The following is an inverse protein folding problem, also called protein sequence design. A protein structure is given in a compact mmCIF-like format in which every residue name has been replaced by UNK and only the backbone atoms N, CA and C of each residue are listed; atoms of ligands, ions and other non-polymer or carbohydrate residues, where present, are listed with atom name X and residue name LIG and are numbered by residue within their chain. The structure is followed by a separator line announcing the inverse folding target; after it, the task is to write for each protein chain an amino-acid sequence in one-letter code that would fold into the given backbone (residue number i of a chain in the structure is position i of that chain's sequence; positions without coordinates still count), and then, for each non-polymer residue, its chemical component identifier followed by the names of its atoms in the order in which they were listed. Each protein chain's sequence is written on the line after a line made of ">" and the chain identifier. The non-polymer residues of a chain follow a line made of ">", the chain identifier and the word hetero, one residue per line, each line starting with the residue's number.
data_IF_105162463072
#
_entry.id   IF_105162463072
#
_cell.length_a   1.000
_cell.length_b   1.000
_cell.length_c   1.000
_cell.angle_alpha   90.00
_cell.angle_beta   90.00
_cell.angle_gamma   90.00
#
_symmetry.space_group_name_H-M   'P 1'
#
loop_
_entity.id
_entity.type
_entity.pdbx_description
1 polymer ?
#
# COMPACT_ATOMS: atom_id res chain seq x y z
N UNK A 1 15.59 15.70 15.15
CA UNK A 1 16.31 16.21 14.26
C UNK A 1 15.27 16.02 12.94
N UNK A 2 14.34 17.14 12.54
CA UNK A 2 13.95 16.92 11.04
C UNK A 2 14.38 16.89 9.97
N UNK A 3 14.75 15.80 9.22
CA UNK A 3 15.70 15.60 7.92
C UNK A 3 15.31 16.61 6.77
N UNK A 4 15.60 17.65 6.48
CA UNK A 4 15.36 18.50 5.28
C UNK A 4 15.55 17.36 4.25
N UNK A 5 14.62 17.43 3.61
CA UNK A 5 14.24 16.94 2.05
C UNK A 5 15.28 16.98 0.99
N UNK A 6 16.05 17.92 0.86
CA UNK A 6 17.19 18.80 0.06
C UNK A 6 18.45 17.00 -0.33
N UNK A 7 18.82 17.21 1.12
CA UNK A 7 20.10 16.32 1.85
C UNK A 7 20.18 14.27 0.61
N UNK A 8 18.92 14.24 0.41
CA UNK A 8 19.09 13.52 -0.21
C UNK A 8 18.54 13.41 -1.51
N UNK A 9 18.23 14.46 -2.15
CA UNK A 9 17.47 14.62 -3.79
C UNK A 9 19.06 15.07 -4.38
N UNK A 10 20.06 15.50 -3.86
CA UNK A 10 21.28 16.44 -4.59
C UNK A 10 22.36 15.33 -4.60
N UNK A 11 22.34 14.31 -5.26
CA UNK A 11 23.47 13.41 -5.66
C UNK A 11 23.28 12.60 -6.49
N UNK A 12 23.22 13.31 -8.14
CA UNK A 12 23.59 12.88 -9.08
C UNK A 12 24.98 12.30 -9.55
N UNK A 13 25.56 11.65 -8.78
CA UNK A 13 26.64 10.94 -8.77
C UNK A 13 26.14 9.87 -9.34
N UNK A 14 26.68 9.09 -10.43
CA UNK A 14 26.48 7.22 -10.83
C UNK A 14 27.30 6.91 -9.36
N UNK A 15 26.28 6.19 -9.13
CA UNK A 15 26.43 5.52 -7.67
C UNK A 15 27.75 4.48 -7.55
N UNK A 16 27.71 3.88 -9.28
CA UNK A 16 28.78 3.17 -9.25
C UNK A 16 29.86 3.81 -9.20
N UNK A 17 30.48 5.30 -9.47
CA UNK A 17 31.52 6.08 -9.86
C UNK A 17 31.89 5.96 -8.19
N UNK A 18 30.75 5.77 -7.24
CA UNK A 18 31.56 5.91 -5.83
C UNK A 18 32.39 4.09 -5.39
N UNK A 19 31.74 3.89 -6.30
CA UNK A 19 32.38 2.23 -6.26
C UNK A 19 33.40 2.19 -6.68
N UNK A 20 34.22 2.62 -7.76
CA UNK A 20 35.23 3.15 -8.99
C UNK A 20 36.09 3.49 -7.78
N UNK A 21 35.52 4.89 -6.95
CA UNK A 21 36.42 5.55 -6.37
C UNK A 21 37.22 4.83 -4.92
N UNK A 22 36.25 4.01 -4.05
CA UNK A 22 36.69 3.03 -3.26
C UNK A 22 37.52 1.81 -3.35
N UNK A 23 37.32 1.36 -4.65
CA UNK A 23 38.01 -0.03 -4.90
C UNK A 23 39.77 0.82 -5.36
N UNK A 24 39.57 2.04 -6.10
CA UNK A 24 40.82 2.18 -6.34
C UNK A 24 41.88 2.64 -5.00
N UNK A 25 41.31 3.45 -3.66
CA UNK A 25 41.68 3.80 -2.65
C UNK A 25 42.14 2.70 -2.24
N UNK A 26 41.24 1.09 -2.22
CA UNK A 26 41.66 0.36 -1.67
C UNK A 26 42.89 -0.52 -2.30
N UNK A 27 43.13 -0.27 -3.76
CA UNK A 27 44.08 -0.94 -4.67
C UNK A 27 45.90 -0.13 -4.65
N UNK A 28 45.69 0.80 -3.75
CA UNK A 28 46.49 2.06 -3.57
C UNK A 28 47.16 1.97 -1.92
N UNK A 29 46.34 1.07 -1.42
CA UNK A 29 46.66 0.55 -0.17
C UNK A 29 45.78 2.03 1.08
N UNK A 30 45.39 2.96 0.40
CA UNK A 30 44.99 3.54 1.14
C UNK A 30 42.99 3.69 1.90
N UNK A 31 43.27 3.14 2.92
CA UNK A 31 41.81 2.14 3.59
C UNK A 31 41.41 3.40 3.86
N UNK A 32 41.68 4.48 4.18
CA UNK A 32 41.40 5.96 5.34
C UNK A 32 39.96 6.45 4.39
N UNK A 33 40.83 7.19 3.07
CA UNK A 33 40.47 7.42 1.85
C UNK A 33 38.99 6.70 1.39
N UNK A 34 39.10 5.74 1.24
CA UNK A 34 38.24 4.48 0.54
C UNK A 34 37.05 5.12 2.29
N UNK A 35 36.97 4.72 3.08
CA UNK A 35 36.32 4.76 3.93
C UNK A 35 35.95 6.31 3.97
N UNK A 36 36.35 7.51 3.99
CA UNK A 36 35.90 8.67 3.99
C UNK A 36 34.95 8.87 2.57
N UNK A 37 35.10 7.93 1.26
CA UNK A 37 34.74 7.99 0.41
C UNK A 37 33.20 7.74 0.56
N UNK A 38 32.87 6.45 1.43
CA UNK A 38 31.53 5.70 1.59
C UNK A 38 30.72 6.59 2.54
N UNK A 39 31.74 7.34 3.39
CA UNK A 39 30.95 8.42 4.34
C UNK A 39 30.22 9.44 4.01
N UNK A 40 31.25 9.93 3.32
CA UNK A 40 30.41 11.21 2.79
C UNK A 40 30.22 11.17 1.13
N UNK A 41 30.44 10.34 0.16
CA UNK A 41 28.89 10.15 -0.80
C UNK A 41 28.48 9.28 -0.93
N UNK A 42 28.37 8.29 -0.18
CA UNK A 42 27.45 6.79 -0.01
C UNK A 42 27.20 6.32 1.48
N UNK A 43 26.82 7.12 2.23
CA UNK A 43 26.42 6.90 3.61
C UNK A 43 25.29 5.72 4.19
N UNK A 44 25.99 4.86 4.82
CA UNK A 44 24.98 3.70 5.68
C UNK A 44 24.16 4.82 6.52
N UNK A 45 22.78 4.87 5.81
CA UNK A 45 21.83 5.26 6.88
C UNK A 45 20.47 3.95 7.30
N UNK A 46 20.37 3.36 8.69
CA UNK A 46 19.64 2.41 9.16
C UNK A 46 18.36 2.81 8.79
N UNK A 47 17.80 1.84 8.57
CA UNK A 47 15.97 2.40 8.65
C UNK A 47 15.03 1.57 9.16
N UNK A 48 14.10 2.31 9.51
CA UNK A 48 13.39 2.52 11.14
C UNK A 48 12.18 2.14 10.88
N UNK A 49 11.47 1.24 11.45
CA UNK A 49 10.06 0.65 11.15
C UNK A 49 9.40 1.24 12.31
N UNK A 50 8.67 1.92 11.57
CA UNK A 50 6.92 2.42 12.63
C UNK A 50 5.80 1.30 12.10
N UNK A 51 5.18 1.38 13.28
CA UNK A 51 4.07 0.37 13.77
C UNK A 51 2.66 1.54 12.53
N UNK A 52 2.22 0.84 12.09
CA UNK A 52 0.92 1.19 11.42
C UNK A 52 -0.13 0.68 12.47
N UNK A 53 -1.37 1.82 12.37
CA UNK A 53 -2.51 1.32 12.83
C UNK A 53 -3.65 2.28 12.63
N UNK A 54 -4.31 2.02 11.39
CA UNK A 54 -6.04 1.92 11.09
C UNK A 54 -7.25 1.33 11.44
N UNK A 55 -8.20 2.04 11.59
CA UNK A 55 -9.58 1.26 11.86
C UNK A 55 -9.91 1.16 10.65
N UNK A 56 -10.80 0.21 10.83
CA UNK A 56 -11.33 -0.02 9.09
C UNK A 56 -12.17 0.70 8.56
N UNK A 57 -12.47 1.92 9.66
CA UNK A 57 -13.43 2.95 9.41
C UNK A 57 -12.56 3.91 8.21
N UNK A 58 -10.94 4.42 8.48
CA UNK A 58 -10.17 4.96 7.81
C UNK A 58 -9.56 4.28 6.67
N UNK A 59 -9.60 3.43 7.08
CA UNK A 59 -9.27 2.37 5.76
C UNK A 59 -10.30 2.86 4.70
N UNK A 60 -11.75 2.18 5.14
CA UNK A 60 -12.96 2.75 4.57
C UNK A 60 -13.02 4.05 3.66
N UNK A 61 -12.22 5.29 4.28
CA UNK A 61 -12.26 6.41 4.09
C UNK A 61 -11.62 6.90 2.84
N UNK A 62 -10.40 6.09 3.48
CA UNK A 62 -9.42 6.37 2.23
C UNK A 62 -9.20 5.48 0.90
N UNK A 63 -10.12 4.46 1.01
CA UNK A 63 -10.50 3.63 -0.30
C UNK A 63 -11.42 4.42 -1.17
N UNK A 64 -12.43 5.01 -0.77
CA UNK A 64 -13.36 5.69 -0.98
C UNK A 64 -12.63 7.10 -1.55
N UNK A 65 -12.02 7.63 -0.97
CA UNK A 65 -11.31 9.10 -1.50
C UNK A 65 -10.46 9.13 -2.37
N UNK A 66 -9.98 7.88 -2.83
CA UNK A 66 -9.19 6.88 -4.00
C UNK A 66 -9.87 6.27 -4.99
N UNK A 67 -11.24 6.59 -5.12
CA UNK A 67 -12.17 5.70 -5.78
C UNK A 67 -11.58 4.13 -6.13
N UNK A 68 -11.17 3.10 -4.83
CA UNK A 68 -10.90 1.93 -5.36
C UNK A 68 -10.18 1.39 -6.32
N UNK A 69 -8.69 2.01 -6.34
CA UNK A 69 -8.07 1.77 -7.18
C UNK A 69 -6.62 2.09 -6.44
N UNK A 70 -5.81 1.33 -7.47
CA UNK A 70 -4.42 0.81 -7.00
C UNK A 70 -3.73 2.73 -7.08
N UNK A 71 -3.40 3.29 -6.33
CA UNK A 71 -2.99 4.77 -6.62
C UNK A 71 -1.41 4.21 -7.83
N UNK A 72 -0.65 3.01 -7.36
CA UNK A 72 0.41 3.07 -8.14
C UNK A 72 0.50 2.26 -9.45
N UNK A 73 -0.44 1.61 -9.34
CA UNK A 73 -1.04 0.75 -10.72
C UNK A 73 -1.83 1.58 -11.62
N UNK A 74 -2.91 2.29 -11.12
CA UNK A 74 -4.40 2.64 -11.82
C UNK A 74 -5.21 1.43 -11.73
N UNK A 75 -5.09 0.08 -11.77
CA UNK A 75 -6.05 -0.57 -11.65
C UNK A 75 -6.66 -0.87 -10.47
N UNK A 76 -8.13 -1.32 -11.01
CA UNK A 76 -9.34 -1.68 -9.70
C UNK A 76 -8.79 -2.53 -8.66
N UNK A 77 -9.43 -2.00 -7.72
CA UNK A 77 -9.45 -3.01 -6.09
C UNK A 77 -10.84 -3.12 -6.09
N UNK A 78 -10.97 -4.10 -5.17
CA UNK A 78 -12.43 -4.35 -4.37
C UNK A 78 -12.53 -4.18 -2.93
N UNK A 79 -13.98 -4.25 -2.48
CA UNK A 79 -14.01 -3.76 -1.12
C UNK A 79 -14.00 -4.94 -0.60
N UNK A 80 -12.95 -5.07 0.48
CA UNK A 80 -12.67 -6.05 1.42
C UNK A 80 -13.57 -7.51 2.28
N UNK A 81 -14.85 -6.85 2.33
CA UNK A 81 -15.79 -7.46 2.55
C UNK A 81 -16.25 -8.71 1.18
N UNK A 82 -16.15 -8.11 0.13
CA UNK A 82 -16.76 -9.02 -0.86
C UNK A 82 -15.61 -10.43 -1.24
N UNK A 83 -14.95 -10.19 -0.59
CA UNK A 83 -13.59 -11.28 -0.72
C UNK A 83 -13.95 -12.09 0.48
N UNK A 84 -14.20 -11.94 1.51
CA UNK A 84 -14.69 -12.73 2.70
C UNK A 84 -15.71 -12.99 2.46
N UNK A 85 -17.05 -12.51 1.64
CA UNK A 85 -18.17 -12.94 1.82
C UNK A 85 -17.90 -14.04 0.28
N UNK A 86 -16.89 -14.41 -1.01
CA UNK A 86 -16.51 -15.16 -1.64
C UNK A 86 -15.93 -16.54 -0.50
N UNK A 87 -15.06 -16.34 0.18
CA UNK A 87 -14.52 -17.17 0.75
C UNK A 87 -15.58 -18.08 2.06
N UNK A 88 -16.41 -17.29 2.62
CA UNK A 88 -17.66 -18.01 3.02
C UNK A 88 -18.44 -18.63 2.04
N UNK A 89 -18.81 -18.23 0.83
CA UNK A 89 -20.40 -19.38 0.16
C UNK A 89 -18.75 -20.31 -0.72
N UNK A 90 -17.85 -20.15 -0.85
CA UNK A 90 -16.91 -20.66 -1.74
C UNK A 90 -15.76 -21.32 -1.12
N UNK A 91 -15.28 -21.82 -0.55
CA UNK A 91 -14.15 -22.10 0.90
C UNK A 91 -13.20 -22.51 -0.06
N UNK A 92 -13.70 -23.61 -0.88
CA UNK A 92 -12.59 -24.19 -1.36
C UNK A 92 -12.09 -23.69 -2.76
N UNK A 93 -12.81 -23.26 -3.72
CA UNK A 93 -12.66 -22.41 -4.89
C UNK A 93 -12.06 -20.57 -4.90
N UNK A 94 -12.30 -20.24 -3.33
CA UNK A 94 -12.00 -18.95 -3.16
C UNK A 94 -11.16 -19.12 -1.56
N UNK A 95 -10.36 -19.83 -1.03
CA UNK A 95 -9.82 -20.27 0.15
C UNK A 95 -9.47 -18.69 1.06
N UNK A 96 -9.53 -18.74 2.12
CA UNK A 96 -8.81 -17.67 2.78
C UNK A 96 -8.17 -17.97 3.71
N UNK A 97 -7.27 -17.45 4.11
CA UNK A 97 -5.77 -17.69 5.14
C UNK A 97 -5.91 -16.05 5.94
N UNK A 98 -6.37 -16.35 7.56
CA UNK A 98 -5.76 -15.29 8.11
C UNK A 98 -4.46 -14.36 8.29
N UNK A 99 -3.58 -15.15 8.00
CA UNK A 99 -2.01 -14.54 7.75
C UNK A 99 -1.80 -14.38 6.37
N UNK A 100 -2.78 -14.65 5.28
CA UNK A 100 -2.27 -13.96 4.00
C UNK A 100 -1.41 -14.88 3.20
N UNK A 101 -1.27 -16.14 3.59
CA UNK A 101 -0.27 -17.21 3.10
C UNK A 101 -0.44 -17.37 1.43
N UNK A 102 -0.13 -17.14 0.79
CA UNK A 102 0.21 -16.96 -0.44
C UNK A 102 -0.36 -18.69 -1.24
N UNK A 103 0.09 -19.20 -0.46
CA UNK A 103 -0.06 -20.97 -1.31
C UNK A 103 -1.60 -21.39 -0.53
N UNK A 104 -2.38 -21.00 0.46
CA UNK A 104 -3.38 -21.45 0.93
C UNK A 104 -4.31 -20.54 1.05
N UNK A 105 -4.37 -19.06 0.22
CA UNK A 105 -5.11 -18.14 -0.06
C UNK A 105 -5.48 -18.32 -1.07
N UNK A 106 -6.40 -17.49 -2.05
CA UNK A 106 -6.57 -17.35 -3.69
C UNK A 106 -5.91 -16.28 -3.59
N UNK A 107 -5.45 -15.80 -4.57
CA UNK A 107 -4.36 -14.75 -4.61
C UNK A 107 -4.78 -13.23 -5.22
N UNK A 108 -6.01 -13.17 -5.85
CA UNK A 108 -6.93 -12.52 -5.46
C UNK A 108 -6.98 -11.15 -4.44
N UNK A 109 -6.33 -12.00 -2.83
CA UNK A 109 -6.29 -11.31 -1.87
C UNK A 109 -4.87 -10.23 -1.65
N UNK A 110 -4.02 -10.92 -2.88
CA UNK A 110 -2.67 -9.97 -3.25
C UNK A 110 -2.95 -9.33 -4.25
N UNK A 111 -3.66 -9.39 -5.24
CA UNK A 111 -3.80 -8.75 -6.54
C UNK A 111 -4.92 -7.86 -6.47
N UNK A 112 -5.98 -7.66 -6.03
CA UNK A 112 -7.33 -6.86 -5.70
C UNK A 112 -7.51 -6.36 -4.91
N UNK A 113 -6.92 -6.68 -3.21
CA UNK A 113 -7.01 -6.42 -2.15
C UNK A 113 -6.51 -4.89 -1.42
N UNK A 114 -7.45 -4.10 -1.04
CA UNK A 114 -6.83 -3.05 -0.90
C UNK A 114 -6.53 -3.08 0.51
N UNK A 115 -5.09 -2.13 0.09
CA UNK A 115 -4.23 -1.63 2.14
C UNK A 115 -3.92 -0.33 1.62
N UNK A 116 -3.54 0.48 3.03
CA UNK A 116 -2.99 1.83 2.95
C UNK A 116 -1.43 1.85 3.06
N UNK A 117 -0.67 2.12 1.88
CA UNK A 117 0.51 2.65 1.78
C UNK A 117 0.91 4.28 1.93
N UNK A 118 1.75 4.26 2.04
CA UNK A 118 2.43 6.45 2.58
C UNK A 118 3.24 6.48 1.02
N UNK A 119 2.71 7.47 0.79
CA UNK A 119 3.54 7.78 -0.59
C UNK A 119 4.78 8.65 -0.16
N UNK A 120 4.92 9.02 0.59
CA UNK A 120 6.36 9.50 1.88
C UNK A 120 6.60 8.26 2.55
N UNK A 121 7.71 6.97 2.05
CA UNK A 121 7.49 5.54 3.06
C UNK A 121 8.10 6.18 4.88
N UNK A 122 7.20 6.19 5.76
CA UNK A 122 7.96 6.42 7.38
C UNK A 122 9.29 5.96 7.45
N UNK A 123 9.94 5.10 7.15
CA UNK A 123 11.03 4.57 7.32
C UNK A 123 11.95 5.46 6.51
N UNK A 124 11.40 6.45 5.60
CA UNK A 124 12.42 7.52 5.14
C UNK A 124 11.53 9.00 5.66
N UNK A 125 11.22 9.03 6.94
CA UNK A 125 10.41 10.05 7.23
C UNK A 125 9.35 11.01 7.51
N UNK A 126 8.15 10.17 6.29
CA UNK A 126 7.32 10.13 6.10
C UNK A 126 6.04 9.92 6.94
N UNK A 127 5.51 11.35 8.13
CA UNK A 127 4.41 11.24 8.50
C UNK A 127 3.30 10.16 8.15
N UNK A 128 2.97 9.81 9.12
CA UNK A 128 1.55 8.57 9.19
C UNK A 128 0.22 9.14 9.35
N UNK A 129 0.15 10.37 8.36
CA UNK A 129 -1.17 10.92 8.62
C UNK A 129 -2.12 10.57 7.26
N UNK A 130 -3.16 11.30 7.13
CA UNK A 130 -4.17 11.18 5.87
C UNK A 130 -3.56 11.52 4.41
N UNK A 131 -3.01 12.88 4.98
CA UNK A 131 -2.46 13.19 3.49
C UNK A 131 -1.38 12.83 2.65
N UNK A 132 -0.43 11.32 3.54
CA UNK A 132 0.50 10.80 2.96
C UNK A 132 -0.31 9.43 2.97
N UNK A 133 -1.81 9.16 2.81
CA UNK A 133 -2.38 7.92 2.65
C UNK A 133 -2.37 7.33 0.98
N UNK A 134 -2.23 6.89 0.63
CA UNK A 134 -2.57 6.13 -1.03
C UNK A 134 -3.13 4.62 -0.81
N UNK A 135 -3.99 4.16 -1.25
CA UNK A 135 -5.17 3.24 -2.11
C UNK A 135 -3.68 1.98 -2.45
N UNK A 136 -3.40 0.85 -2.58
CA UNK A 136 -2.85 0.34 -3.00
C UNK A 136 -3.23 -1.35 -3.18
N UNK A 137 -3.09 -1.95 -4.05
CA UNK A 137 -2.81 -3.37 -3.47
C UNK A 137 -2.00 -4.32 -2.69
N UNK A 138 -2.46 -5.03 -1.89
CA UNK A 138 -1.55 -5.51 -1.52
C UNK A 138 -0.21 -6.33 -1.71
N UNK A 139 -0.07 -6.98 -3.25
CA UNK A 139 0.61 -6.75 -3.85
C UNK A 139 1.77 -5.80 -4.10
N UNK A 140 1.58 -4.49 -4.79
CA UNK A 140 2.26 -3.43 -4.92
C UNK A 140 2.48 -2.79 -3.77
N UNK A 141 2.07 -2.90 -2.46
CA UNK A 141 2.84 -2.27 -1.47
C UNK A 141 3.73 -3.49 -1.09
N UNK A 142 3.47 -4.86 -1.28
CA UNK A 142 4.62 -5.21 -0.59
C UNK A 142 6.01 -5.42 -1.67
N UNK A 143 5.67 -5.01 -2.81
CA UNK A 143 6.59 -4.91 -4.07
C UNK A 143 7.19 -3.36 -3.96
N UNK A 144 6.79 -2.45 -3.53
CA UNK A 144 7.27 -1.38 -2.70
C UNK A 144 7.86 -1.43 -1.60
N UNK A 145 7.80 -2.31 -0.82
CA UNK A 145 8.49 -2.25 0.68
C UNK A 145 8.66 -0.32 1.20
N UNK A 146 10.51 -0.72 0.89
CA UNK A 146 10.83 0.54 1.87
C UNK A 146 11.03 1.81 0.81
N UNK A 147 11.41 0.83 -0.50
CA UNK A 147 11.68 1.83 -2.10
C UNK A 147 10.63 2.81 -1.90
N UNK A 148 11.22 4.13 -2.33
CA UNK A 148 11.23 5.12 -3.05
C UNK A 148 10.41 5.36 -4.01
N UNK A 149 9.14 6.01 -4.45
CA UNK A 149 8.31 5.62 -5.66
C UNK A 149 9.21 6.22 -6.84
N UNK A 150 10.35 7.50 -6.61
CA UNK A 150 11.59 7.32 -7.33
C UNK A 150 12.27 6.46 -8.06
N UNK A 151 12.97 5.69 -6.68
CA UNK A 151 13.77 4.74 -6.56
C UNK A 151 12.72 3.40 -7.79
N UNK A 152 12.15 3.28 -7.39
CA UNK A 152 11.24 2.12 -8.36
C UNK A 152 10.79 2.57 -9.85
N UNK A 153 10.94 3.77 -10.07
CA UNK A 153 10.09 5.22 -11.65
C UNK A 153 8.89 4.66 -11.28
N UNK A 154 8.06 4.68 -10.16
CA UNK A 154 6.89 4.73 -9.98
C UNK A 154 5.90 6.03 -10.19
N UNK A 155 4.86 6.28 -10.64
CA UNK A 155 4.04 7.84 -10.26
C UNK A 155 3.28 7.06 -9.38
N UNK A 156 2.36 8.42 -9.12
CA UNK A 156 0.95 8.56 -8.67
C UNK A 156 -0.19 8.64 -9.76
N UNK A 157 -1.28 7.83 -9.46
CA UNK A 157 -2.50 7.80 -10.43
C UNK A 157 -2.93 8.73 -9.96
N UNK A 158 -4.21 9.88 -10.67
CA UNK A 158 -4.95 10.40 -9.56
C UNK A 158 -6.11 9.32 -9.73
N UNK A 159 -6.74 10.00 -8.38
CA UNK A 159 -7.94 9.01 -7.77
C UNK A 159 -9.09 8.59 -8.82
N UNK A 160 -9.60 7.59 -8.70
CA UNK A 160 -10.62 7.06 -9.32
C UNK A 160 -11.64 7.70 -8.89
N UNK A 161 -13.13 7.83 -10.06
CA UNK A 161 -14.28 8.27 -9.45
C UNK A 161 -15.31 6.74 -9.75
N UNK A 162 -15.93 7.40 -8.18
CA UNK A 162 -16.74 6.02 -7.47
C UNK A 162 -18.19 5.61 -8.52
N UNK A 163 -18.50 6.69 -9.26
CA UNK A 163 -19.39 6.15 -10.30
C UNK A 163 -19.13 5.45 -11.38
N UNK A 164 -18.00 5.34 -11.52
CA UNK A 164 -17.22 4.56 -12.42
C UNK A 164 -16.89 3.30 -11.77
N UNK A 165 -16.96 3.30 -10.81
CA UNK A 165 -16.28 2.05 -9.92
C UNK A 165 -16.13 2.31 -8.42
N UNK A 166 -16.84 1.61 -7.55
CA UNK A 166 -17.15 1.71 -6.10
C UNK A 166 -16.35 0.55 -5.45
N UNK A 167 -15.33 -0.32 -5.93
CA UNK A 167 -14.93 -1.25 -5.46
C UNK A 167 -16.31 -2.53 -5.10
N UNK A 168 -17.33 -2.02 -5.50
CA UNK A 168 -18.14 -3.58 -5.35
C UNK A 168 -18.92 -3.04 -4.21
N UNK A 169 -19.45 -1.92 -3.42
CA UNK A 169 -19.35 -1.37 -2.43
C UNK A 169 -20.92 -1.28 -2.40
N UNK A 170 -21.58 -1.10 -3.38
CA UNK A 170 -23.13 -0.84 -3.10
C UNK A 170 -23.51 -2.64 -3.52
N UNK A 171 -22.98 -3.26 -4.16
CA UNK A 171 -23.33 -4.21 -4.18
C UNK A 171 -22.88 -5.43 -2.99
N UNK A 172 -21.70 -5.56 -2.21
CA UNK A 172 -21.37 -5.96 -0.97
C UNK A 172 -22.62 -5.39 -0.06
N UNK A 173 -22.66 -4.71 0.14
CA UNK A 173 -23.91 -3.81 1.11
C UNK A 173 -25.22 -4.72 0.82
N UNK A 174 -25.37 -4.95 -0.16
CA UNK A 174 -26.86 -5.84 -1.02
C UNK A 174 -26.85 -7.27 -0.67
N UNK A 175 -25.68 -7.34 -0.93
CA UNK A 175 -25.27 -9.07 -1.26
C UNK A 175 -25.97 -9.29 0.55
N UNK A 176 -24.83 -8.52 1.50
CA UNK A 176 -25.00 -8.98 3.26
C UNK A 176 -26.58 -8.74 3.68
N UNK A 177 -27.04 -7.58 3.32
CA UNK A 177 -28.61 -7.43 3.45
C UNK A 177 -29.10 -8.46 3.38
N UNK A 178 -29.39 -9.45 1.88
CA UNK A 178 -30.06 -10.82 1.45
C UNK A 178 -29.99 -11.65 2.44
N UNK A 179 -28.17 -11.95 2.56
CA UNK A 179 -28.46 -12.95 3.60
C UNK A 179 -27.67 -12.63 4.53
N UNK A 180 -27.90 -12.10 5.77
CA UNK A 180 -27.80 -11.30 6.73
C UNK A 180 -27.14 -12.38 7.83
N UNK A 181 -27.95 -12.85 8.21
CA UNK A 181 -28.46 -14.70 8.93
C UNK A 181 -27.02 -15.50 8.92
N UNK A 182 -26.28 -15.52 7.51
CA UNK A 182 -25.16 -16.17 7.12
C UNK A 182 -24.15 -14.95 7.29
N UNK A 183 -24.10 -14.45 6.46
CA UNK A 183 -23.51 -13.59 6.58
C UNK A 183 -22.63 -12.51 7.89
N UNK A 184 -23.38 -12.10 8.24
CA UNK A 184 -23.27 -11.35 9.77
C UNK A 184 -22.65 -12.03 11.05
N UNK A 185 -22.49 -13.00 10.99
CA UNK A 185 -22.20 -14.15 11.62
C UNK A 185 -20.41 -13.97 11.66
N UNK A 186 -19.54 -13.83 10.65
CA UNK A 186 -18.78 -13.89 10.45
C UNK A 186 -18.03 -12.03 10.84
N UNK A 187 -17.36 -11.83 12.05
CA UNK A 187 -17.07 -11.16 12.42
C UNK A 187 -16.25 -10.04 11.29
N UNK A 188 -15.56 -10.63 10.67
CA UNK A 188 -14.88 -9.78 9.40
C UNK A 188 -15.44 -9.12 8.57
N UNK A 189 -16.82 -9.56 8.05
CA UNK A 189 -17.86 -9.40 6.94
C UNK A 189 -18.50 -8.41 7.54
N UNK A 190 -18.69 -8.51 9.06
CA UNK A 190 -20.07 -7.39 9.79
C UNK A 190 -19.14 -6.26 10.14
N UNK A 191 -17.68 -6.10 10.30
CA UNK A 191 -16.76 -5.18 10.11
C UNK A 191 -16.85 -4.32 8.78
N UNK A 192 -16.46 -4.89 8.21
CA UNK A 192 -16.94 -3.95 6.52
C UNK A 192 -18.46 -3.76 6.50
N UNK A 193 -19.16 -4.32 6.78
CA UNK A 193 -20.53 -4.01 6.23
C UNK A 193 -20.61 -2.54 7.20
N UNK A 194 -20.44 -2.90 8.27
CA UNK A 194 -20.72 -1.45 9.25
C UNK A 194 -20.17 -0.44 8.29
N UNK A 195 -18.93 -0.27 8.44
CA UNK A 195 -18.04 0.73 7.67
C UNK A 195 -18.18 1.00 6.25
N UNK A 196 -19.02 0.16 5.73
CA UNK A 196 -19.21 0.67 4.20
C UNK A 196 -20.99 1.20 4.44
N UNK A 197 -21.94 0.79 4.90
CA UNK A 197 -23.03 1.19 5.20
C UNK A 197 -23.13 2.35 5.69
N UNK A 198 -21.40 2.63 6.71
CA UNK A 198 -22.03 3.70 7.14
C UNK A 198 -21.27 5.11 6.49
N UNK A 199 -20.50 4.76 5.70
CA UNK A 199 -19.39 5.96 5.05
C UNK A 199 -20.01 5.83 3.12
N UNK A 200 -20.57 5.23 2.95
CA UNK A 200 -20.98 4.76 1.51
C UNK A 200 -21.92 5.36 0.81
N UNK A 201 -22.06 6.73 0.19
CA UNK A 201 -23.38 7.18 -0.45
C UNK A 201 -23.34 6.81 -1.95
N UNK A 202 -24.07 6.07 -2.52
CA UNK A 202 -24.73 6.44 -3.71
C UNK A 202 -24.30 7.53 -4.63
N UNK A 203 -23.09 6.87 -5.48
CA UNK A 203 -22.46 8.22 -6.38
C UNK A 203 -24.40 8.46 -7.22
N UNK A 204 -24.24 9.97 -7.19
CA UNK A 204 -25.40 10.64 -7.59
C UNK A 204 -25.11 9.91 -9.17
N UNK A 205 -25.70 8.51 -9.79
CA UNK A 205 -25.78 8.43 -10.92
C UNK A 205 -27.45 8.95 -11.85
N UNK A 206 -26.95 10.19 -13.08
CA UNK A 206 -28.00 10.63 -13.49
C UNK A 206 -28.96 9.52 -13.92
N UNK A 207 -30.02 9.70 -13.13
CA UNK A 207 -31.28 9.05 -14.28
C UNK A 207 -31.47 8.86 -15.69
#
# INVERSE_FOLDING_TARGET
>A
MAYNREEYENHSADKATVFEKVTNHILSGDKDSAKNTIIEEYPFIPIKHAKRSYTVEEKMEQFLKDGFIDRYSGERLVNPGIFKVLSNYFPEEFPYHPHGKTTEAHIAYWEMFPTIDHKQAIAKGGEDEKSNWVTTSMLKNGAKSHWTLEQLQWEIYDPGNLSDWDGLTGKFIAIVENDAQNLLADAYIKRWYDASKKLYRVPNGKS
#
